data_IF_773476119259
#
_entry.id   IF_773476119259
#
_cell.length_a   1.000
_cell.length_b   1.000
_cell.length_c   1.000
_cell.angle_alpha   90.00
_cell.angle_beta   90.00
_cell.angle_gamma   90.00
#
_symmetry.space_group_name_H-M   'P 1'
#
loop_
_entity.id
_entity.type
_entity.pdbx_description
1 polymer ?
#
# COMPACT_ATOMS: atom_id res chain seq x y z
N UNK A 1 46.89 -34.24 36.71
CA UNK A 1 48.45 -35.04 36.19
C UNK A 1 47.67 -36.32 35.47
N UNK A 2 48.17 -35.97 34.43
CA UNK A 2 48.22 -37.06 33.51
C UNK A 2 48.69 -36.77 32.08
N UNK A 3 49.41 -37.37 31.52
CA UNK A 3 51.38 -37.10 30.83
C UNK A 3 51.09 -37.83 29.48
N UNK A 4 51.79 -37.40 28.64
CA UNK A 4 52.39 -38.35 27.56
C UNK A 4 51.85 -37.29 25.93
N UNK A 5 52.37 -36.41 25.41
CA UNK A 5 53.67 -36.56 24.76
C UNK A 5 53.24 -37.88 23.36
N UNK A 6 53.92 -37.39 22.28
CA UNK A 6 54.66 -36.93 21.49
C UNK A 6 54.27 -36.30 19.69
N UNK A 7 55.02 -35.13 19.16
CA UNK A 7 55.31 -35.15 18.21
C UNK A 7 54.51 -34.98 17.09
N UNK A 8 55.00 -33.64 16.53
CA UNK A 8 55.21 -32.54 14.95
C UNK A 8 55.59 -33.79 13.77
N UNK A 9 54.41 -33.62 12.52
CA UNK A 9 55.38 -33.78 11.17
C UNK A 9 54.58 -32.30 10.82
N UNK A 10 55.64 -31.70 10.27
CA UNK A 10 55.65 -30.31 9.25
C UNK A 10 55.45 -31.03 7.90
N UNK A 11 54.74 -30.49 7.28
CA UNK A 11 54.45 -30.31 5.75
C UNK A 11 53.96 -29.23 5.10
N UNK A 12 54.31 -28.28 4.43
CA UNK A 12 53.83 -27.10 3.69
C UNK A 12 52.99 -28.43 2.50
N UNK A 13 52.12 -27.54 1.71
CA UNK A 13 52.23 -26.84 0.55
C UNK A 13 50.72 -26.49 0.15
N UNK A 14 50.80 -25.22 -0.93
CA UNK A 14 50.35 -24.81 -1.99
C UNK A 14 48.70 -24.23 -1.64
N UNK A 15 48.76 -23.00 -1.70
CA UNK A 15 47.27 -21.96 -2.24
C UNK A 15 46.91 -22.58 -3.53
N UNK A 16 45.44 -23.02 -3.54
CA UNK A 16 44.71 -22.98 -4.32
C UNK A 16 43.21 -22.00 -4.02
N UNK A 17 43.17 -20.80 -4.70
CA UNK A 17 42.06 -19.69 -4.54
C UNK A 17 41.32 -20.57 -5.15
N UNK A 18 40.48 -21.57 -4.43
CA UNK A 18 38.70 -21.92 -5.45
C UNK A 18 37.96 -20.31 -5.32
N UNK A 19 37.57 -20.07 -6.33
CA UNK A 19 36.39 -18.87 -6.14
C UNK A 19 35.16 -20.02 -6.57
N UNK A 20 34.25 -20.05 -6.67
CA UNK A 20 32.54 -20.70 -7.35
C UNK A 20 32.12 -20.08 -6.15
N UNK A 21 31.01 -19.33 -6.45
CA UNK A 21 29.66 -19.40 -6.62
C UNK A 21 28.80 -19.35 -5.31
N UNK A 22 28.51 -18.55 -4.83
CA UNK A 22 27.15 -17.93 -4.22
C UNK A 22 25.93 -18.37 -4.98
N UNK A 23 25.18 -19.44 -4.66
CA UNK A 23 23.73 -19.92 -5.02
C UNK A 23 23.14 -19.96 -3.92
N UNK A 24 23.31 -18.23 -3.81
CA UNK A 24 21.85 -17.91 -2.75
C UNK A 24 20.81 -17.81 -3.76
N UNK A 25 19.89 -18.83 -3.94
CA UNK A 25 18.65 -19.27 -3.99
C UNK A 25 17.84 -17.57 -3.99
N UNK A 26 17.52 -17.12 -4.94
CA UNK A 26 16.59 -16.47 -5.46
C UNK A 26 15.11 -17.06 -4.90
N UNK A 27 14.95 -16.65 -3.69
CA UNK A 27 12.94 -16.72 -3.48
C UNK A 27 12.24 -15.85 -4.17
N UNK A 28 11.50 -15.72 -4.88
CA UNK A 28 11.04 -14.57 -5.62
C UNK A 28 9.44 -14.34 -4.42
N UNK A 29 9.87 -13.70 -3.36
CA UNK A 29 8.87 -13.37 -2.31
C UNK A 29 10.27 -13.04 -0.69
N UNK A 30 9.24 -11.94 -0.78
CA UNK A 30 9.77 -11.00 0.29
C UNK A 30 11.32 -10.02 0.28
N UNK A 31 11.50 -9.30 -0.38
CA UNK A 31 12.82 -8.66 -0.35
C UNK A 31 12.67 -7.77 0.40
N UNK A 32 13.04 -7.37 1.49
CA UNK A 32 12.92 -6.73 2.72
C UNK A 32 13.38 -5.90 2.56
N UNK A 33 12.75 -4.63 3.05
CA UNK A 33 13.72 -3.19 2.77
C UNK A 33 13.60 -2.14 1.13
N UNK A 34 11.75 -2.33 1.57
CA UNK A 34 12.00 -1.02 0.84
C UNK A 34 12.60 -0.01 0.88
N UNK A 35 12.65 0.83 0.17
CA UNK A 35 13.02 2.63 -0.04
C UNK A 35 12.63 3.64 -0.26
N UNK A 36 12.93 4.61 0.04
CA UNK A 36 12.23 5.69 0.67
C UNK A 36 11.79 6.62 -1.46
N UNK A 37 12.89 5.75 -2.32
CA UNK A 37 12.69 5.70 -3.78
C UNK A 37 11.46 4.54 -4.43
N UNK A 38 11.59 3.80 -3.93
CA UNK A 38 10.47 3.05 -4.20
C UNK A 38 8.72 3.68 -3.90
N UNK A 39 8.55 3.95 -2.76
CA UNK A 39 7.52 4.79 -2.35
C UNK A 39 7.13 5.79 -3.03
N UNK A 40 8.77 6.50 -3.86
CA UNK A 40 8.26 7.82 -4.54
C UNK A 40 7.78 7.14 -6.08
N UNK A 41 8.03 6.27 -6.55
CA UNK A 41 7.97 5.28 -7.44
C UNK A 41 6.34 5.29 -8.26
N UNK A 42 5.95 4.83 -6.50
CA UNK A 42 4.11 4.62 -6.97
C UNK A 42 3.66 5.60 -7.53
N UNK A 43 2.97 5.16 -8.62
CA UNK A 43 1.83 5.29 -9.43
C UNK A 43 0.51 6.20 -8.85
N UNK A 44 0.06 5.44 -7.97
CA UNK A 44 -1.38 5.34 -7.81
C UNK A 44 -2.09 6.08 -5.95
N UNK A 45 -0.80 6.85 -5.72
CA UNK A 45 -1.16 7.65 -4.74
C UNK A 45 -0.57 9.14 -4.73
N UNK A 46 -2.11 10.44 -4.09
CA UNK A 46 -1.91 11.56 -4.40
C UNK A 46 0.30 11.64 -3.82
N UNK A 47 0.09 12.90 -4.46
CA UNK A 47 1.62 12.69 -4.54
C UNK A 47 2.40 14.06 -3.19
N UNK A 48 0.93 14.60 -2.34
CA UNK A 48 1.32 15.21 -1.12
C UNK A 48 0.92 14.23 0.20
N UNK A 49 0.21 12.74 0.09
CA UNK A 49 0.37 11.81 0.87
C UNK A 49 1.62 10.64 0.31
N UNK A 50 2.27 10.93 -0.67
CA UNK A 50 3.20 10.01 -1.06
C UNK A 50 4.92 10.77 -0.15
N UNK A 51 4.53 12.38 -0.52
CA UNK A 51 6.05 12.90 0.04
C UNK A 51 5.45 12.55 1.97
N UNK A 52 4.46 12.73 2.40
CA UNK A 52 4.22 12.89 3.62
C UNK A 52 4.80 10.83 4.15
N UNK A 53 4.48 9.79 3.79
CA UNK A 53 4.78 8.37 3.37
C UNK A 53 6.67 8.63 3.48
N UNK A 54 7.04 9.10 2.46
CA UNK A 54 8.72 9.16 2.37
C UNK A 54 8.95 9.71 3.46
N UNK A 55 8.72 10.56 4.07
CA UNK A 55 9.12 11.56 5.22
C UNK A 55 9.13 10.60 6.80
N UNK A 56 8.18 10.39 6.89
CA UNK A 56 7.52 9.70 7.87
C UNK A 56 8.81 7.98 7.59
N UNK A 57 8.66 7.52 6.63
CA UNK A 57 9.56 6.84 6.47
C UNK A 57 11.48 6.45 6.71
N UNK A 58 11.83 7.76 6.21
CA UNK A 58 13.43 8.67 6.47
C UNK A 58 13.16 8.79 7.63
N UNK A 59 12.55 9.20 8.76
CA UNK A 59 12.58 9.51 10.21
C UNK A 59 12.35 8.01 10.96
N UNK A 60 11.80 7.08 10.28
CA UNK A 60 11.54 5.76 11.26
C UNK A 60 12.77 4.67 11.36
N UNK A 61 12.87 3.91 12.29
CA UNK A 61 13.55 2.82 12.13
C UNK A 61 13.13 1.59 12.43
N UNK A 62 14.34 0.67 11.52
CA UNK A 62 13.44 -0.96 12.26
C UNK A 62 12.20 -1.42 11.31
N UNK A 63 11.39 -2.09 12.17
CA UNK A 63 10.04 -2.59 11.88
C UNK A 63 9.32 -1.47 11.57
N UNK A 64 9.31 -0.18 12.04
CA UNK A 64 8.62 0.97 11.40
C UNK A 64 8.36 1.25 10.06
N UNK A 65 10.11 1.23 9.22
CA UNK A 65 10.05 1.50 7.71
C UNK A 65 8.93 0.44 7.03
N UNK A 66 9.58 -0.84 7.77
CA UNK A 66 8.18 -1.85 6.73
C UNK A 66 7.11 -1.92 7.09
N UNK A 67 6.51 -1.21 7.93
CA UNK A 67 5.06 -0.68 7.91
C UNK A 67 4.93 0.06 7.08
N UNK A 68 5.55 1.49 7.31
CA UNK A 68 5.08 2.30 5.79
C UNK A 68 5.49 2.04 5.04
N UNK A 69 6.36 1.73 4.53
CA UNK A 69 6.77 0.68 3.03
C UNK A 69 5.54 -0.24 2.52
N UNK A 70 4.82 -0.96 3.36
CA UNK A 70 4.08 -2.02 3.13
C UNK A 70 2.67 -1.05 2.99
N UNK A 71 2.24 -0.05 4.10
CA UNK A 71 1.09 0.54 3.85
C UNK A 71 1.18 1.16 2.63
N UNK A 72 2.60 2.25 2.00
CA UNK A 72 2.49 3.08 0.94
C UNK A 72 1.71 1.52 -0.51
N UNK A 73 2.39 0.61 -0.55
CA UNK A 73 1.88 -0.23 -1.41
C UNK A 73 1.06 -0.64 -1.31
N UNK A 74 0.10 -1.38 0.06
CA UNK A 74 -0.94 -1.27 -0.43
C UNK A 74 -2.20 -0.11 -1.15
N UNK A 75 -1.57 0.97 -0.44
CA UNK A 75 -2.29 2.11 -1.30
C UNK A 75 -2.20 2.13 -2.53
N UNK A 76 -0.92 1.98 -2.72
CA UNK A 76 -0.72 2.08 -4.42
C UNK A 76 -1.23 0.67 -4.94
N UNK A 77 -1.83 -0.08 -4.61
CA UNK A 77 -2.16 -1.22 -4.82
C UNK A 77 -4.01 -1.36 -4.58
N UNK A 78 -4.55 -0.62 -3.63
CA UNK A 78 -6.05 -0.47 -4.23
C UNK A 78 -6.58 0.00 -5.52
N UNK A 79 -5.64 0.97 -6.37
CA UNK A 79 -6.10 0.93 -8.14
C UNK A 79 -5.86 -0.61 -8.72
N UNK A 80 -6.86 -1.23 -8.73
CA UNK A 80 -6.85 -2.36 -10.01
C UNK A 80 -7.29 -3.27 -8.88
N UNK A 81 -7.13 -3.34 -7.63
CA UNK A 81 -8.18 -4.59 -6.76
C UNK A 81 -9.72 -4.07 -6.92
N UNK A 82 -10.45 -5.15 -6.73
CA UNK A 82 -11.83 -5.03 -6.01
C UNK A 82 -11.88 -5.02 -5.14
N UNK A 83 -12.50 -3.74 -4.51
CA UNK A 83 -13.01 -3.47 -2.81
C UNK A 83 -14.26 -4.32 -2.58
N UNK A 84 -14.61 -4.46 -1.74
CA UNK A 84 -15.80 -5.03 -0.92
C UNK A 84 -15.96 -3.89 0.62
N UNK A 85 -16.88 -3.41 0.35
CA UNK A 85 -17.65 -2.62 1.65
C UNK A 85 -17.83 -3.22 3.10
N UNK A 86 -17.32 -2.82 3.99
CA UNK A 86 -17.62 -3.47 4.88
C UNK A 86 -18.36 -2.75 6.33
N UNK A 87 -17.71 -1.09 6.26
CA UNK A 87 -18.75 -0.13 6.92
C UNK A 87 -18.74 1.24 6.09
N UNK A 88 -20.45 1.89 6.30
CA UNK A 88 -21.44 1.07 6.67
C UNK A 88 -22.55 0.05 6.57
N UNK A 89 -23.33 -0.55 7.43
CA UNK A 89 -23.66 -1.70 7.30
C UNK A 89 -24.25 -1.58 5.77
N UNK A 90 -24.83 -0.44 5.45
CA UNK A 90 -25.88 -0.28 3.83
C UNK A 90 -24.78 -0.98 2.91
N UNK A 91 -23.17 -0.86 2.42
CA UNK A 91 -22.69 -1.36 1.88
C UNK A 91 -21.58 -2.17 1.97
N UNK A 92 -22.70 -3.00 2.90
CA UNK A 92 -21.56 -4.06 3.29
C UNK A 92 -21.86 -5.52 2.37
N UNK A 93 -20.46 -5.97 2.05
CA UNK A 93 -20.57 -6.90 0.65
C UNK A 93 -20.43 -6.30 -0.54
N UNK A 94 -20.97 -4.88 -1.00
CA UNK A 94 -21.11 -4.28 -2.21
C UNK A 94 -19.39 -3.79 -3.00
N UNK A 95 -19.53 -4.46 -4.03
CA UNK A 95 -18.16 -4.05 -4.95
C UNK A 95 -17.73 -3.15 -5.46
N UNK A 96 -17.29 -2.38 -5.09
CA UNK A 96 -16.59 -1.31 -5.50
C UNK A 96 -15.16 -1.24 -6.04
N UNK A 97 -14.54 -0.44 -7.31
CA UNK A 97 -12.88 -0.68 -7.85
C UNK A 97 -12.72 0.68 -8.37
N UNK A 98 -11.43 1.36 -8.66
CA UNK A 98 -11.03 2.11 -9.11
C UNK A 98 -10.26 1.07 -10.08
N UNK A 99 -10.31 1.65 -11.06
CA UNK A 99 -9.74 0.39 -12.28
C UNK A 99 -8.28 2.05 -12.84
N UNK A 100 -7.10 0.67 -13.64
CA UNK A 100 -6.17 1.63 -14.31
C UNK A 100 -6.36 2.07 -15.44
N UNK A 101 -7.49 2.68 -15.70
CA UNK A 101 -8.10 3.64 -17.12
C UNK A 101 -8.85 4.90 -16.17
N UNK A 102 -9.03 4.61 -15.11
CA UNK A 102 -8.95 6.01 -14.66
C UNK A 102 -10.91 5.94 -14.44
N UNK A 103 -11.78 4.75 -14.31
CA UNK A 103 -12.93 4.46 -14.26
C UNK A 103 -13.04 3.99 -12.70
N UNK A 104 -14.63 4.04 -12.54
CA UNK A 104 -14.80 3.61 -11.38
C UNK A 104 -16.36 2.01 -11.91
N UNK A 105 -16.00 1.16 -11.33
CA UNK A 105 -16.48 0.12 -11.67
C UNK A 105 -17.26 -0.62 -10.51
N UNK A 106 -18.55 -0.37 -10.50
CA UNK A 106 -19.64 -0.46 -9.13
C UNK A 106 -21.23 -0.66 -9.96
N UNK A 107 -21.52 -1.15 -9.62
CA UNK A 107 -23.04 -1.47 -10.04
C UNK A 107 -24.14 -0.24 -9.64
N UNK A 108 -24.72 0.49 -10.66
CA UNK A 108 -25.80 1.34 -10.41
C UNK A 108 -26.60 1.61 -9.38
N UNK A 109 -27.25 0.40 -9.31
CA UNK A 109 -28.38 -0.09 -8.20
C UNK A 109 -27.72 -0.42 -7.02
N UNK A 110 -26.45 -0.75 -6.38
CA UNK A 110 -25.98 -0.67 -5.27
C UNK A 110 -25.67 0.60 -4.50
N UNK A 111 -25.83 0.76 -2.94
CA UNK A 111 -25.80 1.66 -2.31
C UNK A 111 -24.56 2.56 -2.30
N UNK A 112 -23.36 1.32 -2.29
CA UNK A 112 -21.96 2.14 -2.67
C UNK A 112 -21.92 2.79 -3.62
N UNK A 113 -22.76 2.74 -4.43
CA UNK A 113 -22.34 3.68 -6.07
C UNK A 113 -22.84 5.13 -5.30
N UNK A 114 -24.19 5.10 -4.46
CA UNK A 114 -24.61 6.40 -4.06
C UNK A 114 -24.07 6.98 -2.82
N UNK A 115 -23.21 6.35 -2.36
CA UNK A 115 -22.78 6.55 -1.11
C UNK A 115 -21.75 7.20 -1.56
N UNK A 116 -20.53 6.43 -2.39
CA UNK A 116 -19.02 6.90 -3.38
C UNK A 116 -19.53 8.27 -4.42
N UNK A 117 -20.68 8.97 -4.17
CA UNK A 117 -20.88 10.35 -4.75
C UNK A 117 -21.55 10.05 -6.37
N UNK A 118 -22.15 8.79 -6.47
CA UNK A 118 -22.68 8.50 -7.73
C UNK A 118 -21.43 8.45 -8.81
N UNK A 119 -20.36 8.50 -8.65
CA UNK A 119 -19.27 8.37 -9.76
C UNK A 119 -18.74 7.45 -10.87
N UNK A 120 -18.79 8.11 -12.11
CA UNK A 120 -18.02 6.95 -13.00
C UNK A 120 -16.63 6.80 -13.10
N UNK A 121 -15.90 7.88 -13.39
CA UNK A 121 -14.87 8.08 -13.16
C UNK A 121 -14.05 8.43 -11.94
N UNK A 122 -12.39 8.60 -12.10
CA UNK A 122 -11.78 8.85 -10.71
C UNK A 122 -10.29 9.32 -11.05
N UNK A 123 -9.37 10.61 -10.38
CA UNK A 123 -8.52 11.01 -10.65
C UNK A 123 -7.56 10.97 -9.66
N UNK A 124 -6.26 11.34 -9.51
CA UNK A 124 -5.51 11.63 -8.18
C UNK A 124 -5.14 13.35 -8.05
N UNK A 125 -6.08 13.85 -6.89
CA UNK A 125 -5.74 15.35 -6.54
C UNK A 125 -4.58 15.48 -5.91
N UNK A 126 -4.76 16.70 -5.41
CA UNK A 126 -2.88 16.67 -4.67
C UNK A 126 -2.95 15.96 -3.85
N UNK A 127 -3.92 16.19 -2.60
CA UNK A 127 -3.70 14.74 -2.11
C UNK A 127 -4.71 13.62 -1.89
N UNK A 128 -5.59 13.72 -2.29
CA UNK A 128 -7.13 13.06 -2.38
C UNK A 128 -7.31 12.30 -3.76
N UNK A 129 -8.00 10.88 -3.66
CA UNK A 129 -8.59 9.84 -4.38
C UNK A 129 -10.07 10.78 -5.45
N UNK A 130 -10.06 11.95 -6.13
CA UNK A 130 -11.36 12.48 -6.61
C UNK A 130 -12.21 11.55 -7.42
N UNK A 131 -13.48 11.36 -6.76
CA UNK A 131 -14.06 10.50 -8.26
C UNK A 131 -15.17 11.40 -8.46
N UNK A 132 -15.23 11.28 -9.49
CA UNK A 132 -15.82 12.14 -11.03
C UNK A 132 -16.83 11.62 -11.52
N UNK A 133 -17.55 12.50 -11.63
CA UNK A 133 -19.20 11.92 -12.43
C UNK A 133 -19.19 11.96 -13.79
N UNK A 134 -18.13 12.58 -14.58
CA UNK A 134 -17.78 12.49 -15.95
C UNK A 134 -16.17 13.12 -16.04
N UNK A 135 -15.85 12.90 -17.21
CA UNK A 135 -14.06 11.98 -17.41
C UNK A 135 -13.55 13.92 -17.15
N UNK A 136 -13.59 14.58 -17.97
CA UNK A 136 -13.47 16.07 -17.41
C UNK A 136 -13.27 16.35 -16.20
N UNK A 137 -13.85 15.50 -14.95
CA UNK A 137 -14.01 15.73 -13.33
C UNK A 137 -13.98 17.33 -13.12
N UNK A 138 -14.87 17.93 -14.35
CA UNK A 138 -15.95 19.16 -13.17
C UNK A 138 -16.64 19.40 -12.16
N UNK A 139 -17.41 18.33 -11.85
CA UNK A 139 -17.86 17.54 -10.57
C UNK A 139 -17.40 16.19 -9.80
N UNK A 140 -17.11 16.68 -8.84
CA UNK A 140 -15.94 15.48 -8.27
C UNK A 140 -16.53 15.84 -6.57
N UNK A 141 -15.94 14.09 -5.72
CA UNK A 141 -15.89 14.11 -4.50
C UNK A 141 -14.28 13.82 -4.12
N UNK A 142 -13.63 14.98 -3.21
CA UNK A 142 -12.32 14.32 -3.03
C UNK A 142 -12.34 13.53 -1.76
N UNK A 143 -11.67 12.19 -1.65
CA UNK A 143 -11.57 11.49 -0.41
C UNK A 143 -10.10 11.14 -0.45
N UNK A 144 -9.88 11.19 0.65
CA UNK A 144 -8.70 10.62 2.11
C UNK A 144 -8.62 9.32 2.06
N UNK A 145 -7.81 8.39 1.86
CA UNK A 145 -7.69 7.10 2.16
C UNK A 145 -6.40 6.66 2.94
N UNK A 146 -6.43 6.33 4.22
CA UNK A 146 -5.47 5.55 4.87
C UNK A 146 -5.89 4.20 5.17
N UNK A 147 -4.92 3.42 5.43
CA UNK A 147 -4.64 1.91 5.44
C UNK A 147 -4.60 1.29 6.44
N UNK A 148 -5.41 0.66 7.37
CA UNK A 148 -5.78 0.19 8.62
C UNK A 148 -5.09 -1.48 8.63
N UNK A 149 -4.53 -2.05 9.38
CA UNK A 149 -3.91 -3.70 9.87
C UNK A 149 -2.58 -3.40 8.80
N UNK A 150 -2.19 -4.83 8.36
CA UNK A 150 -0.93 -5.39 8.06
C UNK A 150 -1.60 -6.58 7.16
N UNK A 151 -0.23 -7.01 6.30
CA UNK A 151 -0.41 -8.41 5.48
C UNK A 151 -1.47 -8.23 4.76
N UNK A 152 -2.16 -9.63 4.96
CA UNK A 152 -3.51 -9.46 4.41
C UNK A 152 -4.96 -9.16 4.63
N UNK A 153 -4.68 -8.81 6.05
CA UNK A 153 -5.76 -7.97 6.31
C UNK A 153 -5.86 -7.29 6.77
N UNK A 154 -6.02 -6.07 5.36
CA UNK A 154 -5.85 -4.83 5.13
C UNK A 154 -6.99 -4.23 5.09
N UNK A 155 -7.40 -3.29 5.64
CA UNK A 155 -8.52 -2.39 5.57
C UNK A 155 -8.47 -0.83 5.14
N UNK A 156 -9.43 -0.61 3.92
CA UNK A 156 -9.00 0.54 3.21
C UNK A 156 -10.21 1.83 3.96
N UNK A 157 -9.53 2.67 4.54
CA UNK A 157 -10.55 4.08 5.09
C UNK A 157 -10.93 5.09 4.30
N UNK A 158 -11.71 4.91 3.37
CA UNK A 158 -11.93 6.18 2.46
C UNK A 158 -12.63 7.23 3.64
N UNK A 159 -12.23 8.54 3.51
CA UNK A 159 -12.90 9.68 4.08
C UNK A 159 -13.46 10.77 3.62
N UNK A 160 -14.35 11.04 3.57
CA UNK A 160 -14.54 12.35 2.38
C UNK A 160 -14.34 13.36 3.10
N UNK A 161 -13.46 14.11 2.17
CA UNK A 161 -13.06 15.68 2.44
C UNK A 161 -13.91 16.46 2.03
N UNK A 162 -14.65 17.23 3.08
CA UNK A 162 -15.45 18.50 2.56
C UNK A 162 -14.81 19.89 3.35
N UNK A 163 -14.67 20.73 2.71
CA UNK A 163 -13.95 22.14 3.08
C UNK A 163 -15.17 23.14 3.02
N UNK A 164 -14.74 24.07 3.71
CA UNK A 164 -16.23 25.01 4.01
C UNK A 164 -17.10 24.61 4.99
N UNK A 165 -18.19 25.45 5.74
CA UNK A 165 -18.88 25.63 6.28
C UNK A 165 -19.85 24.25 6.70
N UNK A 166 -19.87 23.85 5.37
CA UNK A 166 -21.00 22.03 5.41
C UNK A 166 -20.01 21.71 6.32
N UNK A 167 -19.17 21.09 6.67
CA UNK A 167 -18.26 20.35 7.20
C UNK A 167 -19.24 20.00 8.42
N UNK A 168 -19.69 18.39 8.00
CA UNK A 168 -19.97 17.51 9.38
C UNK A 168 -19.73 17.61 10.70
N UNK A 169 -20.10 17.48 11.73
CA UNK A 169 -20.00 17.35 13.25
C UNK A 169 -19.04 16.30 12.95
N UNK A 170 -19.53 14.79 12.16
CA UNK A 170 -18.34 13.89 12.14
C UNK A 170 -17.63 13.16 11.14
N UNK A 171 -16.51 12.97 10.75
CA UNK A 171 -16.45 12.07 9.00
C UNK A 171 -16.66 11.52 8.57
N UNK A 172 -17.75 11.50 7.58
CA UNK A 172 -18.17 10.75 6.62
C UNK A 172 -16.68 9.58 6.25
N UNK A 173 -16.94 8.25 6.85
CA UNK A 173 -15.86 7.03 7.10
C UNK A 173 -16.68 5.90 5.54
N UNK A 174 -16.42 5.79 5.03
CA UNK A 174 -16.32 4.02 4.33
C UNK A 174 -15.35 3.35 4.05
N UNK A 175 -15.28 2.10 4.47
CA UNK A 175 -14.43 1.00 4.82
C UNK A 175 -14.54 0.06 4.07
N UNK A 176 -13.43 -0.20 3.42
CA UNK A 176 -13.22 -1.35 2.21
C UNK A 176 -12.33 -2.76 2.67
N UNK A 177 -12.43 -3.55 2.12
CA UNK A 177 -11.07 -4.80 1.89
C UNK A 177 -11.37 -5.39 0.86
N UNK A 178 -9.82 -5.26 0.00
CA UNK A 178 -10.05 -6.36 -0.88
C UNK A 178 -10.91 -7.44 -1.05
N UNK A 179 -11.43 -8.25 -1.94
CA UNK A 179 -12.51 -9.18 -2.28
C UNK A 179 -10.78 -10.53 -2.13
N UNK A 180 -11.54 -11.21 -0.92
CA UNK A 180 -10.60 -12.58 -1.49
C UNK A 180 -10.98 -13.47 -2.70
#
# INVERSE_FOLDING_TARGET
MSSRVSRRVFAAVSSVLLAAVAVSGCMPGLRGGGSAADISGLKNIPEGQKQELVSQFNAASGADKQKIAAKAQALSAMVGAQLVGVEPSDISGQKFKLDGQNKVSVSKNDMVYKMMSATDYWRLGQDTYDLCVEQDCEFYSSWTVDVEGSGSDVTYVWTLKIEGPDQPAQPLVRRFKVSK
#
